data_IF_596217467069
#
_entry.id   IF_596217467069
#
_cell.length_a   1.000
_cell.length_b   1.000
_cell.length_c   1.000
_cell.angle_alpha   90.00
_cell.angle_beta   90.00
_cell.angle_gamma   90.00
#
_symmetry.space_group_name_H-M   'P 1'
#
loop_
_entity.id
_entity.type
_entity.pdbx_description
1 polymer ?
#
# COMPACT_ATOMS: atom_id res chain seq x y z
N UNK A 1 25.26 -1.74 5.95
CA UNK A 1 23.37 -1.13 6.51
C UNK A 1 23.65 -0.57 8.22
N UNK A 2 23.60 0.86 7.86
CA UNK A 2 23.11 1.35 9.47
C UNK A 2 21.95 1.80 9.72
N UNK A 3 21.47 0.78 10.25
CA UNK A 3 20.00 0.82 10.45
C UNK A 3 19.81 1.90 11.76
N UNK A 4 18.58 2.65 11.87
CA UNK A 4 18.51 3.37 13.50
C UNK A 4 18.58 2.40 14.31
N UNK A 5 18.97 3.20 15.48
CA UNK A 5 19.52 2.70 16.86
C UNK A 5 17.92 2.50 17.47
N UNK A 6 16.71 3.07 17.50
CA UNK A 6 15.18 2.42 17.82
C UNK A 6 15.08 1.32 16.97
N UNK A 7 15.38 1.13 15.35
CA UNK A 7 15.59 0.15 14.75
C UNK A 7 15.88 -1.70 15.64
N UNK A 8 17.14 -1.18 15.37
CA UNK A 8 18.40 -2.22 16.23
C UNK A 8 17.71 -2.85 17.73
N UNK A 9 17.14 -1.55 18.26
CA UNK A 9 16.85 -2.20 19.88
C UNK A 9 15.67 -3.11 19.81
N UNK A 10 14.30 -2.77 18.47
CA UNK A 10 13.38 -3.88 17.86
C UNK A 10 13.82 -5.01 17.81
N UNK A 11 14.85 -5.23 16.63
CA UNK A 11 15.62 -6.90 16.18
C UNK A 11 15.93 -7.52 17.69
N UNK A 12 16.84 -7.11 18.92
CA UNK A 12 16.80 -7.42 20.14
C UNK A 12 16.22 -8.05 20.81
N UNK A 13 15.07 -6.64 20.99
CA UNK A 13 13.76 -7.10 21.54
C UNK A 13 12.85 -8.44 21.02
N UNK A 14 12.99 -8.86 19.81
CA UNK A 14 12.48 -9.86 18.90
C UNK A 14 13.24 -10.85 19.29
N UNK A 15 14.54 -11.20 19.62
CA UNK A 15 15.18 -11.97 19.90
C UNK A 15 16.31 -12.19 18.09
N UNK A 16 16.49 -11.21 17.70
CA UNK A 16 17.15 -10.94 16.08
C UNK A 16 16.88 -10.53 14.94
N UNK A 17 16.95 -10.16 14.02
CA UNK A 17 16.96 -10.01 12.70
C UNK A 17 15.55 -11.34 12.01
N UNK A 18 14.56 -10.99 11.84
CA UNK A 18 13.94 -11.42 11.32
C UNK A 18 13.23 -11.12 10.08
N UNK A 19 12.79 -12.43 9.01
CA UNK A 19 12.58 -11.90 7.38
C UNK A 19 11.96 -13.21 7.25
N UNK A 20 10.73 -12.60 6.54
CA UNK A 20 9.71 -13.92 5.92
C UNK A 20 10.38 -14.99 4.90
N UNK A 21 10.13 -15.96 5.65
CA UNK A 21 10.62 -17.19 4.90
C UNK A 21 10.25 -18.43 5.14
N UNK A 22 9.96 -19.70 4.38
CA UNK A 22 9.17 -20.56 4.50
C UNK A 22 8.26 -20.93 3.55
N UNK A 23 7.59 -22.01 3.33
CA UNK A 23 5.73 -22.37 2.58
C UNK A 23 4.99 -21.01 3.09
N UNK A 24 4.25 -20.97 2.09
CA UNK A 24 2.93 -20.19 2.31
C UNK A 24 2.08 -20.84 3.42
N UNK A 25 1.97 -21.80 4.19
CA UNK A 25 1.34 -22.33 5.51
C UNK A 25 2.25 -21.62 6.43
N UNK A 26 3.67 -22.33 5.87
CA UNK A 26 4.41 -21.21 7.29
C UNK A 26 4.22 -20.16 7.60
N UNK A 27 4.37 -19.27 6.03
CA UNK A 27 4.62 -17.53 6.22
C UNK A 27 3.55 -16.98 6.93
N UNK A 28 2.18 -18.12 6.67
CA UNK A 28 0.61 -17.23 7.06
C UNK A 28 0.38 -17.80 8.38
N UNK A 29 1.05 -18.67 8.89
CA UNK A 29 0.77 -19.24 10.69
C UNK A 29 1.77 -18.02 11.29
N UNK A 30 3.09 -17.34 10.65
CA UNK A 30 3.59 -16.59 11.16
C UNK A 30 3.32 -15.74 11.24
N UNK A 31 2.97 -14.95 10.41
CA UNK A 31 2.06 -13.30 10.42
C UNK A 31 0.61 -13.56 11.20
N UNK A 32 -0.17 -14.43 11.02
CA UNK A 32 -1.24 -14.32 12.04
C UNK A 32 -0.86 -14.56 14.22
N UNK A 33 -0.12 -15.10 14.06
CA UNK A 33 0.96 -15.11 15.54
C UNK A 33 1.63 -13.59 15.21
N UNK A 34 1.83 -13.15 14.63
CA UNK A 34 2.57 -11.75 14.46
C UNK A 34 1.81 -10.85 15.42
N UNK A 35 0.79 -11.16 14.22
CA UNK A 35 -0.82 -9.76 14.12
C UNK A 35 -1.37 -10.35 15.69
N UNK A 36 -1.68 -11.12 16.10
CA UNK A 36 -1.93 -11.59 17.30
C UNK A 36 -1.21 -10.65 18.54
N UNK A 37 -0.06 -10.97 18.19
CA UNK A 37 1.19 -10.35 19.21
C UNK A 37 0.54 -8.87 19.65
N UNK A 38 0.98 -8.30 18.59
CA UNK A 38 0.95 -6.89 17.98
C UNK A 38 -0.55 -6.33 18.51
N UNK A 39 -1.33 -7.15 18.48
CA UNK A 39 -2.61 -6.88 18.44
C UNK A 39 -2.97 -6.30 20.10
N UNK A 40 -2.37 -7.02 20.92
CA UNK A 40 -2.44 -7.23 22.25
C UNK A 40 -1.43 -5.67 22.71
N UNK A 41 -0.40 -5.95 21.99
CA UNK A 41 0.73 -4.23 22.38
C UNK A 41 -0.12 -3.59 21.75
N UNK A 42 -0.68 -3.28 20.82
CA UNK A 42 -1.34 -2.14 20.16
C UNK A 42 -2.47 -1.31 21.44
N UNK A 43 -2.52 -0.14 21.25
CA UNK A 43 -2.73 0.83 21.82
C UNK A 43 -4.36 0.88 21.34
N UNK A 44 -5.44 1.23 22.24
CA UNK A 44 -7.13 1.06 21.95
C UNK A 44 -7.19 1.90 20.91
N UNK A 45 -7.51 1.64 19.85
CA UNK A 45 -8.08 2.62 18.56
C UNK A 45 -8.68 4.01 19.10
N UNK A 46 -9.11 4.84 18.53
CA UNK A 46 -9.28 6.18 19.41
C UNK A 46 -10.65 6.01 19.07
N UNK A 47 -11.49 6.73 19.96
CA UNK A 47 -13.14 6.84 19.62
C UNK A 47 -13.06 7.64 19.09
N UNK A 48 -12.56 8.54 18.02
CA UNK A 48 -12.69 9.80 16.76
C UNK A 48 -13.09 8.98 15.65
N UNK A 49 -12.56 8.08 15.19
CA UNK A 49 -13.24 7.23 14.05
C UNK A 49 -14.31 5.98 14.31
N UNK A 50 -15.77 6.25 13.48
CA UNK A 50 -15.91 4.90 14.03
C UNK A 50 -15.64 3.88 12.64
N UNK A 51 -15.80 2.42 13.16
CA UNK A 51 -15.65 1.44 11.82
C UNK A 51 -16.66 0.35 11.65
N UNK A 52 -17.12 0.45 11.21
CA UNK A 52 -18.26 -0.29 10.46
C UNK A 52 -17.96 -1.84 8.96
N UNK A 53 -18.11 -2.72 9.43
CA UNK A 53 -17.69 -3.76 8.57
C UNK A 53 -19.18 -3.79 7.20
N UNK A 54 -18.96 -4.35 6.24
CA UNK A 54 -19.23 -4.38 4.92
C UNK A 54 -18.89 -5.72 4.17
N UNK A 55 -19.72 -5.72 3.06
CA UNK A 55 -19.31 -7.19 2.02
C UNK A 55 -19.81 -6.49 0.62
N UNK A 56 -19.35 -6.65 -0.43
CA UNK A 56 -19.22 -6.54 -2.12
C UNK A 56 -19.09 -8.12 -2.45
N UNK A 57 -20.04 -8.50 -3.41
CA UNK A 57 -19.87 -9.32 -4.13
C UNK A 57 -18.81 -10.50 -3.51
N UNK A 58 -19.16 -10.84 -2.08
CA UNK A 58 -18.24 -11.76 -0.57
C UNK A 58 -17.18 -11.14 -1.21
N UNK A 59 -16.47 -10.03 -1.04
CA UNK A 59 -15.50 -9.23 -0.54
C UNK A 59 -15.54 -8.69 0.70
N UNK A 60 -15.30 -8.97 1.55
CA UNK A 60 -15.64 -7.47 2.83
C UNK A 60 -14.47 -6.52 2.62
N UNK A 61 -15.04 -5.44 3.35
CA UNK A 61 -14.20 -4.37 3.44
C UNK A 61 -14.76 -3.74 5.25
N UNK A 62 -13.99 -2.73 5.44
CA UNK A 62 -14.36 -2.04 6.65
C UNK A 62 -14.15 -1.06 6.35
N UNK A 63 -15.32 -0.13 6.97
CA UNK A 63 -15.57 1.42 6.35
C UNK A 63 -15.12 2.40 7.39
N UNK A 64 -13.99 3.36 7.25
CA UNK A 64 -13.53 4.22 8.57
C UNK A 64 -14.33 5.42 8.10
N UNK A 65 -14.61 6.14 8.77
CA UNK A 65 -15.63 7.21 8.92
C UNK A 65 -14.89 8.22 10.16
N UNK A 66 -14.54 9.66 10.09
CA UNK A 66 -14.53 10.65 11.54
C UNK A 66 -15.83 10.83 11.69
N UNK A 67 -15.98 10.70 13.75
CA UNK A 67 -16.97 10.57 14.17
C UNK A 67 -17.56 12.32 14.07
N UNK A 68 -18.62 12.74 13.94
CA UNK A 68 -19.47 13.63 13.88
C UNK A 68 -19.11 13.90 12.06
N UNK A 69 -19.21 13.16 11.43
CA UNK A 69 -19.19 13.42 10.35
C UNK A 69 -20.62 13.56 9.73
N UNK A 70 -21.14 14.44 9.10
CA UNK A 70 -22.52 14.66 8.05
C UNK A 70 -22.47 14.23 6.75
N UNK A 71 -23.00 13.38 6.58
CA UNK A 71 -23.41 13.18 4.94
C UNK A 71 -24.17 14.54 4.06
N UNK A 72 -24.37 15.18 4.47
CA UNK A 72 -24.40 16.59 4.22
C UNK A 72 -22.89 17.02 3.60
N UNK A 73 -21.82 17.00 3.97
CA UNK A 73 -20.45 17.67 3.89
C UNK A 73 -19.50 16.18 3.44
N UNK A 74 -19.72 16.07 2.31
CA UNK A 74 -19.50 14.60 1.70
C UNK A 74 -17.73 14.89 1.93
N UNK A 75 -17.06 13.98 2.29
CA UNK A 75 -15.48 13.89 2.49
C UNK A 75 -15.41 13.08 1.27
N UNK A 76 -13.76 13.30 0.81
CA UNK A 76 -13.21 12.19 0.07
C UNK A 76 -13.09 11.24 -0.05
N UNK A 77 -12.64 9.64 -0.84
CA UNK A 77 -12.81 8.65 -0.63
C UNK A 77 -11.50 7.78 -0.55
N UNK A 78 -10.73 7.14 0.21
CA UNK A 78 -9.53 6.12 -0.06
C UNK A 78 -9.70 4.52 0.14
N UNK A 79 -9.61 4.13 -1.10
CA UNK A 79 -9.52 2.29 -1.12
C UNK A 79 -8.26 2.66 -0.58
N UNK A 80 -8.71 1.15 0.18
CA UNK A 80 -7.13 1.14 1.33
C UNK A 80 -7.13 -0.81 0.98
N UNK A 81 -5.62 -1.10 0.50
CA UNK A 81 -5.67 -2.29 0.62
C UNK A 81 -4.60 -3.11 1.60
N UNK A 82 -4.57 -4.23 1.97
CA UNK A 82 -3.45 -4.34 3.08
C UNK A 82 -2.08 -5.17 2.71
N UNK A 83 -1.31 -4.95 3.45
CA UNK A 83 0.13 -5.42 3.03
C UNK A 83 -0.06 -7.12 2.89
N UNK A 84 1.48 -7.14 2.68
CA UNK A 84 1.65 -8.93 3.12
C UNK A 84 1.57 -9.90 1.75
N UNK A 85 2.44 -9.19 0.76
CA UNK A 85 3.09 -10.11 -0.60
C UNK A 85 1.97 -10.97 -0.89
N UNK A 86 0.56 -10.39 -1.00
CA UNK A 86 -0.44 -10.57 -1.63
C UNK A 86 -1.11 -11.83 -0.93
N UNK A 87 -0.37 -12.31 0.28
CA UNK A 87 -0.15 -13.85 0.66
C UNK A 87 -0.73 -13.72 2.31
N UNK A 88 -1.09 -12.72 2.82
CA UNK A 88 -0.98 -12.41 4.72
C UNK A 88 -2.05 -10.94 4.60
N UNK A 89 -2.40 -10.80 5.86
CA UNK A 89 -3.00 -9.86 5.93
C UNK A 89 -4.77 -9.98 6.00
N UNK A 90 -5.39 -8.73 6.40
CA UNK A 90 -6.57 -8.48 6.70
C UNK A 90 -7.12 -7.78 6.93
N UNK A 91 -8.41 -6.93 7.83
CA UNK A 91 -8.73 -5.95 7.97
C UNK A 91 -8.74 -5.20 9.06
N UNK A 92 -7.95 -6.12 9.90
CA UNK A 92 -7.44 -6.02 11.51
C UNK A 92 -5.54 -5.43 11.33
N UNK A 93 -4.95 -5.89 9.71
CA UNK A 93 -3.60 -5.31 9.77
C UNK A 93 -3.13 -4.34 9.87
N UNK A 94 -4.05 -3.56 9.55
CA UNK A 94 -3.56 -1.97 9.29
C UNK A 94 -4.61 -0.91 9.79
N UNK A 95 -5.63 -1.62 10.41
CA UNK A 95 -6.70 -1.23 11.14
C UNK A 95 -6.19 0.19 11.92
N UNK A 96 -5.23 0.20 12.42
CA UNK A 96 -4.46 1.86 13.00
C UNK A 96 -4.06 2.58 12.00
N UNK A 97 -3.75 2.54 10.39
CA UNK A 97 -3.21 3.42 9.14
C UNK A 97 -4.50 4.02 9.44
N UNK A 98 -5.35 3.40 8.67
CA UNK A 98 -6.79 3.57 8.16
C UNK A 98 -7.34 4.90 9.36
N UNK A 99 -7.60 4.64 10.42
CA UNK A 99 -8.04 5.24 11.46
C UNK A 99 -7.07 6.47 11.28
N UNK A 100 -5.91 6.18 11.56
CA UNK A 100 -5.06 7.77 11.52
C UNK A 100 -5.07 8.40 9.98
N UNK A 101 -5.23 8.15 8.93
CA UNK A 101 -5.51 8.55 7.91
C UNK A 101 -7.22 9.35 7.75
N UNK A 102 -7.99 8.49 8.15
CA UNK A 102 -9.47 8.68 7.99
C UNK A 102 -9.31 9.90 9.13
N UNK A 103 -8.79 9.63 10.64
CA UNK A 103 -9.12 11.35 11.55
C UNK A 103 -8.32 12.48 10.89
N UNK A 104 -7.27 12.08 10.73
CA UNK A 104 -5.95 13.22 10.43
C UNK A 104 -6.09 13.88 9.18
N UNK A 105 -6.73 13.41 8.12
CA UNK A 105 -6.90 13.94 6.73
C UNK A 105 -8.13 14.42 6.28
N UNK A 106 -9.41 14.19 7.41
CA UNK A 106 -10.54 13.88 7.50
C UNK A 106 -11.24 13.34 6.04
N UNK A 107 -10.92 12.43 5.95
CA UNK A 107 -11.38 11.42 4.81
C UNK A 107 -12.43 9.77 5.47
N UNK A 108 -12.63 9.51 4.25
CA UNK A 108 -13.33 8.31 4.14
C UNK A 108 -12.46 7.28 3.96
N UNK A 109 -11.97 6.02 4.64
CA UNK A 109 -11.31 4.85 4.18
C UNK A 109 -12.23 3.55 4.13
N UNK A 110 -12.02 2.57 2.99
CA UNK A 110 -12.78 1.81 2.78
C UNK A 110 -11.43 0.82 2.78
N UNK A 111 -11.17 -0.05 3.39
CA UNK A 111 -10.24 -1.03 3.76
C UNK A 111 -10.95 -2.30 2.86
N UNK A 112 -10.29 -3.01 2.27
CA UNK A 112 -10.92 -3.98 1.58
C UNK A 112 -9.72 -5.17 1.50
N UNK A 113 -10.74 -6.53 1.95
CA UNK A 113 -10.02 -7.75 2.22
C UNK A 113 -9.83 -8.60 1.17
N UNK A 114 -8.93 -8.85 0.12
CA UNK A 114 -8.69 -9.15 -0.90
C UNK A 114 -8.53 -10.65 -1.31
N UNK A 115 -8.83 -11.14 -1.63
CA UNK A 115 -8.56 -13.08 -1.66
C UNK A 115 -6.99 -12.89 -1.75
N UNK A 116 -6.69 -13.73 -0.86
CA UNK A 116 -5.29 -14.03 -1.16
C UNK A 116 -4.58 -15.59 -1.79
N UNK A 117 -3.12 -15.33 -1.99
CA UNK A 117 -2.16 -16.44 -2.76
C UNK A 117 -1.97 -17.25 -1.71
N UNK A 118 -2.07 -18.58 -1.98
CA UNK A 118 -1.82 -18.94 -3.42
C UNK A 118 -3.00 -19.39 -4.09
N UNK A 119 -4.06 -19.42 -2.71
CA UNK A 119 -5.59 -20.52 -3.33
C UNK A 119 -6.17 -19.21 -4.72
N UNK A 120 -5.57 -17.88 -4.24
CA UNK A 120 -6.30 -16.94 -5.58
C UNK A 120 -5.10 -15.87 -5.99
N UNK A 121 -4.72 -16.50 -7.57
CA UNK A 121 -3.69 -15.76 -8.24
C UNK A 121 -3.68 -14.34 -8.47
N UNK A 122 -2.93 -13.74 -8.64
CA UNK A 122 -3.30 -12.48 -10.05
C UNK A 122 -4.06 -12.58 -11.40
N UNK A 123 -5.10 -11.73 -11.64
CA UNK A 123 -4.86 -10.53 -10.85
C UNK A 123 -6.12 -10.40 -9.83
N UNK A 124 -6.68 -11.70 -9.23
CA UNK A 124 -8.04 -11.53 -8.11
C UNK A 124 -8.22 -10.67 -7.40
N UNK A 125 -6.73 -10.08 -6.54
CA UNK A 125 -6.62 -9.28 -5.72
C UNK A 125 -7.14 -7.66 -6.11
N UNK A 126 -6.62 -7.08 -7.49
CA UNK A 126 -6.79 -6.57 -8.33
C UNK A 126 -8.79 -6.42 -8.08
N UNK A 127 -9.28 -7.28 -9.06
CA UNK A 127 -10.68 -7.28 -9.13
C UNK A 127 -11.43 -7.26 -7.86
N UNK A 128 -10.91 -7.83 -7.30
CA UNK A 128 -11.51 -7.92 -5.87
C UNK A 128 -11.78 -6.12 -5.70
N UNK A 129 -10.51 -5.52 -5.47
CA UNK A 129 -10.44 -4.59 -5.31
C UNK A 129 -11.11 -3.34 -6.54
N UNK A 130 -11.16 -3.50 -7.42
CA UNK A 130 -11.73 -2.83 -8.75
C UNK A 130 -13.61 -2.95 -8.22
N UNK A 131 -14.20 -4.04 -7.52
CA UNK A 131 -15.77 -4.12 -7.52
C UNK A 131 -15.43 -3.34 -6.22
N UNK A 132 -14.92 -3.64 -5.54
CA UNK A 132 -15.27 -2.50 -4.13
C UNK A 132 -15.26 -1.40 -4.35
N UNK A 133 -14.08 -0.44 -5.37
CA UNK A 133 -14.18 0.75 -6.02
C UNK A 133 -15.24 1.31 -6.78
N UNK A 134 -15.54 0.33 -7.70
CA UNK A 134 -16.65 -0.07 -8.67
C UNK A 134 -18.11 0.95 -7.69
N UNK A 135 -18.23 0.07 -6.67
CA UNK A 135 -19.53 0.10 -5.67
C UNK A 135 -19.13 1.02 -4.79
N UNK A 136 -18.24 1.65 -4.38
CA UNK A 136 -17.87 2.38 -3.68
C UNK A 136 -18.04 4.11 -4.01
N UNK A 137 -17.72 4.02 -5.58
CA UNK A 137 -18.12 5.39 -6.41
C UNK A 137 -19.78 5.27 -6.59
N UNK A 138 -20.48 4.84 -6.89
CA UNK A 138 -21.94 4.29 -6.95
C UNK A 138 -22.45 4.72 -5.78
N UNK A 139 -21.78 4.34 -4.84
CA UNK A 139 -23.30 4.52 -3.69
C UNK A 139 -21.68 5.05 -2.32
N UNK A 140 -21.19 6.06 -2.83
CA UNK A 140 -20.49 7.37 -1.77
C UNK A 140 -21.32 8.19 -1.12
N UNK A 141 -22.63 8.57 -1.95
CA UNK A 141 -23.58 9.42 -1.05
C UNK A 141 -23.89 8.65 0.46
N UNK A 142 -24.28 7.06 -0.06
CA UNK A 142 -25.12 6.74 1.22
C UNK A 142 -24.12 6.77 2.21
N UNK A 143 -22.87 6.66 2.57
CA UNK A 143 -22.17 6.79 3.23
C UNK A 143 -21.59 8.13 3.48
N UNK A 144 -21.75 8.48 3.29
CA UNK A 144 -21.41 10.79 2.99
C UNK A 144 -20.02 10.96 2.59
N UNK A 145 -19.66 9.94 1.55
CA UNK A 145 -18.44 10.01 0.17
C UNK A 145 -19.13 11.00 -0.90
N UNK A 146 -17.86 11.48 -1.20
CA UNK A 146 -18.04 12.66 -2.20
C UNK A 146 -17.67 11.51 -3.30
N UNK A 147 -17.94 11.19 -4.63
CA UNK A 147 -17.76 10.41 -5.87
C UNK A 147 -17.26 10.79 -7.08
N UNK A 148 -16.39 12.17 -6.67
CA UNK A 148 -15.92 12.76 -7.30
C UNK A 148 -14.50 12.58 -6.97
N UNK A 149 -13.84 12.59 -5.68
CA UNK A 149 -12.45 12.43 -5.04
C UNK A 149 -12.47 11.45 -4.24
N UNK A 150 -12.26 10.10 -5.13
CA UNK A 150 -11.70 9.18 -4.83
C UNK A 150 -10.17 9.15 -4.73
N UNK A 151 -9.26 8.33 -4.33
CA UNK A 151 -7.83 7.68 -4.15
C UNK A 151 -7.50 6.64 -3.89
N UNK A 152 -6.56 6.11 -3.99
CA UNK A 152 -5.84 4.52 -3.56
C UNK A 152 -4.94 4.81 -2.60
N UNK A 153 -4.33 3.73 -1.55
CA UNK A 153 -3.67 3.68 -0.55
C UNK A 153 -2.96 2.45 -0.06
N UNK A 154 -2.40 2.28 -0.22
CA UNK A 154 -1.94 0.98 0.31
C UNK A 154 -0.21 0.99 0.40
N UNK A 155 0.38 -0.01 0.76
CA UNK A 155 1.76 -0.51 1.60
C UNK A 155 1.99 -1.90 1.14
N UNK A 156 3.14 -1.95 0.40
CA UNK A 156 4.55 -2.99 -0.04
C UNK A 156 2.98 -3.90 -1.38
N UNK A 157 2.83 -4.73 -1.02
CA UNK A 157 1.48 -5.44 -2.35
C UNK A 157 0.67 -4.79 -2.57
N UNK A 158 -0.15 -3.73 -1.64
CA UNK A 158 -1.31 -3.27 -1.66
C UNK A 158 -0.51 -1.62 -1.98
N UNK A 159 0.41 -1.14 -2.05
CA UNK A 159 1.26 0.09 -3.04
C UNK A 159 1.23 -0.41 -4.39
N UNK A 160 1.13 -1.94 -4.65
CA UNK A 160 1.13 -2.02 -5.98
C UNK A 160 -0.31 -2.09 -6.20
N UNK A 161 -1.41 -2.85 -5.47
CA UNK A 161 -2.98 -2.51 -6.04
C UNK A 161 -3.31 -1.50 -6.15
N UNK A 162 -2.45 -0.57 -5.24
CA UNK A 162 -3.22 1.20 -5.49
C UNK A 162 -3.48 1.96 -6.80
N UNK A 163 -1.69 1.40 -7.20
CA UNK A 163 -1.18 2.34 -8.84
C UNK A 163 -2.06 1.08 -9.92
N UNK A 164 -2.01 -0.15 -9.72
CA UNK A 164 -2.77 -1.12 -10.86
C UNK A 164 -4.38 -0.72 -10.32
N UNK A 165 -4.81 -0.37 -10.17
CA UNK A 165 -6.65 0.31 -10.30
C UNK A 165 -6.47 1.88 -10.47
N UNK A 166 -5.52 2.24 -10.55
CA UNK A 166 -4.87 4.15 -11.07
C UNK A 166 -4.62 3.88 -12.57
N UNK A 167 -3.86 2.40 -12.75
CA UNK A 167 -3.59 2.00 -14.14
C UNK A 167 -4.46 1.56 -14.88
N UNK A 168 -5.84 1.23 -14.24
CA UNK A 168 -6.88 0.72 -14.86
C UNK A 168 -7.31 1.55 -15.21
N UNK A 169 -7.88 2.78 -14.19
CA UNK A 169 -8.92 4.05 -14.93
C UNK A 169 -8.06 4.67 -15.90
N UNK A 170 -6.92 4.61 -15.82
CA UNK A 170 -5.58 5.35 -17.05
C UNK A 170 -6.09 5.41 -18.34
N UNK A 171 -6.20 3.70 -18.25
CA UNK A 171 -6.39 2.79 -19.63
C UNK A 171 -7.38 3.23 -20.12
N UNK A 172 -8.70 3.86 -19.18
CA UNK A 172 -10.05 3.64 -20.29
C UNK A 172 -10.80 4.99 -19.91
N UNK A 173 -10.48 6.18 -20.70
CA UNK A 173 -10.65 7.69 -20.65
C UNK A 173 -11.94 7.40 -20.06
N UNK A 174 -13.42 7.06 -20.15
CA UNK A 174 -14.33 7.29 -19.38
C UNK A 174 -14.44 7.16 -17.88
N UNK A 175 -12.85 6.70 -17.60
CA UNK A 175 -12.90 6.30 -16.02
C UNK A 175 -11.86 7.13 -15.24
N UNK A 176 -10.69 7.91 -15.94
CA UNK A 176 -9.69 8.51 -15.73
C UNK A 176 -10.05 9.30 -14.69
N UNK A 177 -11.11 10.24 -14.85
CA UNK A 177 -11.55 11.43 -13.75
C UNK A 177 -12.38 10.66 -12.52
N UNK A 178 -12.53 9.67 -12.51
CA UNK A 178 -12.78 8.68 -11.22
C UNK A 178 -11.90 8.76 -10.36
N UNK A 179 -10.34 8.19 -10.45
CA UNK A 179 -9.24 8.68 -9.25
C UNK A 179 -8.80 9.87 -9.19
N UNK A 180 -8.69 10.35 -8.62
CA UNK A 180 -8.04 12.24 -7.89
C UNK A 180 -6.45 11.60 -7.59
N UNK A 181 -5.99 10.55 -6.82
CA UNK A 181 -4.38 10.36 -6.33
C UNK A 181 -3.97 8.85 -6.07
N UNK A 182 -3.16 8.78 -6.05
CA UNK A 182 -2.24 7.89 -5.20
C UNK A 182 -1.53 8.02 -4.25
N UNK A 183 -2.24 7.21 -3.28
CA UNK A 183 -0.43 7.06 -1.92
C UNK A 183 -0.11 5.31 -2.15
N UNK A 184 0.99 5.33 -2.68
CA UNK A 184 1.55 4.05 -2.76
C UNK A 184 3.29 3.74 -1.92
N UNK A 185 2.81 3.25 -1.01
CA UNK A 185 4.20 2.82 -0.08
C UNK A 185 4.60 1.96 -0.04
N UNK A 186 6.56 1.57 -0.27
CA UNK A 186 6.86 0.97 -0.45
C UNK A 186 6.57 0.05 -1.75
N UNK A 187 6.38 0.37 -2.81
CA UNK A 187 5.25 -0.04 -3.81
C UNK A 187 6.27 -1.41 -4.49
N UNK A 188 5.77 -2.81 -5.05
CA UNK A 188 6.32 -3.14 -5.85
C UNK A 188 5.95 -2.92 -7.18
N UNK A 189 6.61 -2.15 -8.06
CA UNK A 189 6.15 -1.96 -9.43
C UNK A 189 7.33 -2.42 -10.71
N UNK A 190 8.25 -2.97 -10.91
CA UNK A 190 8.79 -3.91 -11.85
C UNK A 190 9.28 -4.80 -10.76
N UNK A 191 9.26 -6.14 -11.93
CA UNK A 191 9.95 -7.68 -11.43
C UNK A 191 11.51 -7.58 -11.63
N UNK A 192 12.34 -8.13 -10.78
CA UNK A 192 13.56 -8.06 -11.38
C UNK A 192 14.24 -8.50 -12.55
N UNK A 193 13.52 -9.83 -12.44
CA UNK A 193 13.58 -10.58 -13.89
C UNK A 193 13.73 -9.70 -15.59
N UNK A 194 12.73 -8.04 -15.10
CA UNK A 194 12.59 -7.54 -16.21
C UNK A 194 12.71 -6.03 -15.58
N UNK A 195 13.61 -5.55 -15.74
CA UNK A 195 14.14 -4.12 -15.78
C UNK A 195 14.14 -3.38 -16.64
N UNK A 196 13.54 -2.67 -17.68
CA UNK A 196 13.70 -2.15 -18.79
C UNK A 196 15.48 -1.04 -19.01
N UNK A 197 15.75 -1.28 -20.14
CA UNK A 197 17.57 -0.82 -19.73
C UNK A 197 17.87 0.71 -19.54
N UNK A 198 16.61 1.57 -19.34
CA UNK A 198 16.55 2.75 -19.29
C UNK A 198 16.33 3.09 -17.82
N UNK A 199 16.10 2.03 -16.75
CA UNK A 199 15.53 1.93 -15.38
C UNK A 199 16.89 1.16 -14.99
N UNK A 200 17.34 0.15 -15.26
CA UNK A 200 18.64 -0.19 -14.47
C UNK A 200 19.90 0.20 -13.59
N UNK A 201 19.94 1.72 -14.19
CA UNK A 201 20.69 2.91 -13.48
C UNK A 201 20.11 2.95 -11.71
N UNK A 202 18.67 2.78 -12.12
CA UNK A 202 18.26 2.89 -10.66
C UNK A 202 17.74 1.60 -9.97
N UNK A 203 17.31 1.02 -10.79
CA UNK A 203 16.95 0.07 -9.84
C UNK A 203 18.11 -1.23 -9.47
N UNK A 204 18.37 -0.96 -8.27
CA UNK A 204 19.57 -1.45 -7.38
C UNK A 204 19.28 -2.12 -5.94
N UNK A 205 18.39 -1.63 -5.72
CA UNK A 205 17.94 -2.24 -4.25
C UNK A 205 17.77 -3.29 -3.86
N UNK A 206 16.94 -4.29 -5.30
CA UNK A 206 17.10 -5.90 -4.91
C UNK A 206 17.78 -6.26 -4.90
N UNK A 207 19.14 -5.95 -5.52
CA UNK A 207 20.45 -6.59 -4.77
C UNK A 207 21.20 -5.90 -3.75
N UNK A 208 20.81 -4.35 -3.82
CA UNK A 208 21.97 -3.83 -2.41
C UNK A 208 21.26 -5.19 -1.19
N UNK A 209 19.73 -5.01 -1.13
CA UNK A 209 19.17 -5.28 0.25
C UNK A 209 18.52 -6.94 -0.32
N UNK A 210 18.99 -7.84 -1.16
CA UNK A 210 18.93 -8.77 -0.96
C UNK A 210 19.08 -10.02 -0.11
N UNK A 211 19.76 -9.50 0.93
CA UNK A 211 19.86 -10.59 2.27
C UNK A 211 19.91 -9.87 3.62
N UNK A 212 20.24 -10.55 4.28
CA UNK A 212 20.46 -9.34 5.76
C UNK A 212 19.75 -8.11 6.12
N UNK A 213 18.69 -8.07 5.38
CA UNK A 213 17.72 -6.96 5.33
C UNK A 213 16.04 -7.93 6.12
N UNK A 214 15.25 -6.74 7.35
CA UNK A 214 14.66 -7.43 8.43
C UNK A 214 12.84 -7.39 7.28
N UNK A 215 12.08 -7.81 7.91
CA UNK A 215 10.76 -8.03 7.07
C UNK A 215 10.73 -8.84 5.86
N UNK A 216 11.08 -8.47 4.55
CA UNK A 216 11.59 -8.50 3.61
C UNK A 216 12.67 -8.29 2.73
N UNK A 217 12.76 -9.81 2.02
CA UNK A 217 14.59 -9.62 1.54
C UNK A 217 14.13 -9.95 -0.02
N UNK A 218 14.93 -10.72 -0.62
CA UNK A 218 15.12 -11.49 -1.93
C UNK A 218 14.46 -12.38 -2.03
N UNK A 219 14.20 -13.39 -0.92
CA UNK A 219 13.67 -14.51 -1.13
C UNK A 219 12.20 -14.64 -0.88
N UNK A 220 11.97 -14.16 0.54
CA UNK A 220 10.46 -13.39 0.80
C UNK A 220 9.90 -12.86 -0.63
N UNK A 221 10.45 -11.83 -2.02
CA UNK A 221 9.84 -11.85 -2.76
C UNK A 221 10.07 -11.90 -4.14
N UNK A 222 10.90 -13.10 -4.25
CA UNK A 222 10.59 -14.41 -5.14
C UNK A 222 9.32 -15.58 -5.03
N UNK A 223 9.56 -16.07 -3.56
CA UNK A 223 8.21 -16.49 -2.81
C UNK A 223 6.82 -15.99 -3.47
N UNK A 224 6.26 -14.34 -3.12
CA UNK A 224 5.14 -13.85 -3.11
C UNK A 224 5.20 -13.86 -4.71
N UNK A 225 6.20 -13.62 -5.52
CA UNK A 225 5.90 -13.95 -6.96
C UNK A 225 5.56 -15.04 -7.53
N UNK A 226 6.21 -15.89 -7.00
CA UNK A 226 6.01 -17.67 -7.34
C UNK A 226 4.52 -17.42 -7.02
N UNK A 227 3.63 -17.51 -5.88
CA UNK A 227 2.91 -17.85 -5.25
C UNK A 227 1.57 -16.71 -6.19
N UNK A 228 1.73 -15.44 -6.41
CA UNK A 228 0.78 -14.19 -7.40
C UNK A 228 1.09 -15.39 -8.46
N UNK A 229 1.94 -16.00 -9.18
CA UNK A 229 1.85 -16.21 -10.59
C UNK A 229 1.97 -15.24 -11.48
N UNK A 230 2.48 -14.53 -11.24
CA UNK A 230 3.04 -13.00 -12.12
C UNK A 230 3.63 -13.38 -12.90
N UNK A 231 3.33 -13.00 -14.40
CA UNK A 231 4.45 -12.74 -15.68
C UNK A 231 5.77 -11.47 -15.24
N UNK A 232 6.71 -11.68 -15.11
CA UNK A 232 7.37 -10.70 -15.33
C UNK A 232 7.91 -8.96 -15.97
N UNK A 233 6.71 -9.67 -16.74
CA UNK A 233 6.47 -8.52 -18.04
C UNK A 233 4.80 -7.75 -17.88
N UNK A 234 4.16 -8.15 -16.85
CA UNK A 234 2.54 -8.11 -16.82
C UNK A 234 2.85 -6.46 -16.28
N UNK A 235 2.58 -5.65 -17.18
CA UNK A 235 1.83 -4.42 -17.33
C UNK A 235 1.08 -3.60 -16.44
N UNK A 236 0.03 -4.71 -15.97
CA UNK A 236 -1.03 -4.32 -15.03
C UNK A 236 -1.09 -4.96 -13.85
N UNK A 237 0.38 -5.09 -13.54
CA UNK A 237 0.59 -5.44 -12.30
C UNK A 237 1.87 -5.05 -11.98
N UNK A 238 2.81 -4.63 -12.67
CA UNK A 238 4.26 -3.70 -12.97
C UNK A 238 3.77 -2.55 -13.26
N UNK A 239 3.32 -1.73 -12.87
CA UNK A 239 2.86 -0.64 -13.73
C UNK A 239 4.02 0.81 -14.05
N UNK A 240 5.45 0.11 -13.79
CA UNK A 240 6.38 1.17 -14.06
C UNK A 240 6.61 0.50 -15.74
N UNK A 241 5.98 -0.81 -16.16
CA UNK A 241 5.83 -0.80 -17.39
C UNK A 241 4.62 -0.74 -18.58
N UNK A 242 3.82 0.11 -17.64
CA UNK A 242 2.06 0.20 -18.55
C UNK A 242 2.53 2.00 -18.89
N UNK A 243 3.88 2.42 -20.06
CA UNK A 243 4.16 3.82 -20.23
C UNK A 243 2.76 4.00 -21.08
N UNK A 244 1.90 3.62 -21.89
CA UNK A 244 0.99 4.11 -22.58
C UNK A 244 -0.42 5.09 -21.90
N UNK A 245 -0.07 4.28 -20.41
CA UNK A 245 -1.04 5.04 -19.29
C UNK A 245 -0.29 5.67 -18.13
N UNK A 246 0.56 6.02 -18.24
CA UNK A 246 1.56 6.99 -17.18
C UNK A 246 0.93 8.49 -17.35
N UNK A 247 0.96 9.39 -18.98
CA UNK A 247 0.46 10.05 -18.86
C UNK A 247 -1.17 10.55 -18.59
N UNK A 248 -1.49 10.16 -17.55
CA UNK A 248 -3.01 9.76 -17.65
C UNK A 248 -3.46 9.36 -15.90
N UNK A 249 -2.12 9.04 -15.14
CA UNK A 249 -2.55 8.79 -14.01
C UNK A 249 -2.37 9.93 -13.09
N UNK A 250 -3.92 10.13 -12.60
CA UNK A 250 -3.49 10.90 -11.30
C UNK A 250 -2.24 11.19 -10.57
N UNK A 251 -2.00 12.19 -9.98
CA UNK A 251 -0.95 12.57 -8.89
C UNK A 251 -0.57 11.60 -8.03
N UNK A 252 0.84 11.19 -7.55
CA UNK A 252 0.96 10.02 -6.57
C UNK A 252 1.87 10.51 -5.60
N UNK A 253 1.58 9.93 -4.30
CA UNK A 253 2.26 9.92 -3.66
C UNK A 253 3.59 8.69 -2.71
N UNK A 254 4.45 8.89 -2.71
CA UNK A 254 5.37 7.42 -2.69
C UNK A 254 6.08 7.40 -1.09
N UNK A 255 6.12 6.72 -0.88
CA UNK A 255 6.91 6.38 0.14
C UNK A 255 8.39 5.59 -0.29
N UNK A 256 9.32 5.29 0.30
CA UNK A 256 10.55 4.26 0.35
C UNK A 256 11.27 4.17 1.36
N UNK A 257 11.70 3.06 1.66
CA UNK A 257 12.69 3.14 3.11
C UNK A 257 14.10 2.52 2.51
N UNK A 258 15.28 2.71 2.82
CA UNK A 258 16.60 2.28 2.68
C UNK A 258 16.87 1.06 2.55
N UNK A 259 16.80 0.58 3.66
CA UNK A 259 16.60 -0.87 4.00
C UNK A 259 15.43 -1.78 2.96
N UNK A 260 15.29 -1.57 1.73
CA UNK A 260 13.77 -1.89 1.07
C UNK A 260 14.34 -2.63 -0.27
N UNK A 261 14.38 -4.21 -0.65
CA UNK A 261 14.68 -4.63 -1.81
C UNK A 261 13.68 -3.71 -3.07
N UNK A 262 12.61 -3.40 -2.32
CA UNK A 262 11.78 -2.17 -3.16
C UNK A 262 12.09 -1.06 -3.06
N UNK A 263 13.17 -0.26 -2.79
CA UNK A 263 13.06 1.05 -2.35
C UNK A 263 13.24 1.88 -4.07
N UNK A 264 13.75 0.60 -4.85
CA UNK A 264 13.88 1.39 -5.84
C UNK A 264 12.35 0.90 -6.91
N UNK A 265 11.69 0.82 -6.78
CA UNK A 265 10.23 0.61 -7.47
C UNK A 265 9.74 1.98 -7.38
N UNK A 266 9.49 2.65 -6.15
CA UNK A 266 9.39 3.86 -5.81
C UNK A 266 9.81 5.14 -6.54
N UNK A 267 11.21 4.70 -7.19
CA UNK A 267 11.89 5.89 -7.56
C UNK A 267 11.62 5.22 -9.34
N UNK A 268 11.74 4.29 -9.87
CA UNK A 268 11.44 3.95 -11.20
C UNK A 268 10.09 4.61 -11.61
N UNK A 269 9.42 4.25 -10.86
CA UNK A 269 7.54 4.65 -10.92
C UNK A 269 7.56 6.21 -10.65
N UNK A 270 8.14 6.75 -10.04
CA UNK A 270 8.47 8.15 -9.75
C UNK A 270 9.01 9.27 -11.03
N UNK A 271 10.06 8.34 -11.33
CA UNK A 271 10.63 8.71 -12.65
C UNK A 271 10.38 8.90 -14.01
N UNK A 272 9.34 7.95 -14.59
CA UNK A 272 8.22 6.99 -15.35
C UNK A 272 6.91 8.55 -15.32
N UNK A 273 6.52 8.65 -14.32
CA UNK A 273 5.80 9.78 -14.37
C UNK A 273 6.20 10.74 -14.21
N UNK A 274 7.38 11.32 -13.72
CA UNK A 274 7.66 12.78 -13.40
C UNK A 274 7.86 12.60 -15.40
N UNK A 275 8.20 12.03 -16.40
CA UNK A 275 8.59 12.11 -17.65
C UNK A 275 7.58 12.18 -18.20
N UNK A 276 6.23 11.93 -17.81
CA UNK A 276 4.94 11.58 -18.40
C UNK A 276 4.38 13.09 -18.16
N UNK A 277 4.27 13.86 -17.41
CA UNK A 277 4.23 15.07 -16.80
C UNK A 277 3.00 14.70 -15.87
N UNK A 278 3.49 13.79 -14.93
CA UNK A 278 2.56 13.85 -13.71
C UNK A 278 2.97 13.97 -12.46
N UNK A 279 2.27 14.78 -11.55
CA UNK A 279 2.75 15.47 -10.52
C UNK A 279 2.91 14.03 -9.37
N UNK A 280 4.04 14.36 -8.71
CA UNK A 280 5.13 13.58 -8.04
C UNK A 280 5.20 13.70 -6.82
N UNK A 281 4.85 13.09 -5.64
CA UNK A 281 5.88 13.65 -3.82
C UNK A 281 6.24 12.24 -3.46
N UNK A 282 7.45 12.74 -2.91
CA UNK A 282 7.91 11.43 -2.21
C UNK A 282 8.94 11.38 -1.10
N UNK A 283 8.91 10.84 -0.39
CA UNK A 283 9.20 10.72 0.92
C UNK A 283 10.44 9.53 1.14
N UNK A 284 11.05 9.54 1.42
CA UNK A 284 12.12 9.02 1.64
C UNK A 284 12.69 8.32 3.54
N UNK A 285 13.33 7.40 3.85
CA UNK A 285 13.03 6.67 5.23
C UNK A 285 14.29 6.61 4.86
N UNK A 286 15.65 7.29 5.57
CA UNK A 286 16.77 6.55 5.50
C UNK A 286 16.35 6.20 7.30
N UNK A 287 17.76 4.54 7.42
CA UNK A 287 17.84 3.54 7.75
C UNK A 287 17.03 3.10 8.55
N UNK A 288 16.25 3.02 7.67
CA UNK A 288 14.53 1.79 8.16
C UNK A 288 13.96 1.22 7.06
N UNK A 289 13.83 -0.04 7.60
CA UNK A 289 13.31 -1.11 6.81
C UNK A 289 12.09 -0.94 5.94
N UNK A 290 12.02 -1.83 5.20
CA UNK A 290 10.60 -2.24 4.50
C UNK A 290 9.57 -2.06 5.46
N UNK A 291 8.58 -0.95 5.54
CA UNK A 291 6.89 -1.48 6.34
C UNK A 291 7.69 -1.37 8.11
N UNK A 292 8.66 -0.63 8.46
CA UNK A 292 9.12 -0.38 9.31
C UNK A 292 8.01 0.26 10.53
N UNK A 293 6.92 1.31 10.02
CA UNK A 293 5.48 1.56 11.08
C UNK A 293 4.66 0.40 11.11
N UNK A 294 4.89 -0.80 10.99
CA UNK A 294 4.30 -2.28 11.34
C UNK A 294 4.82 -1.78 12.94
N UNK A 295 5.60 -1.28 13.35
CA UNK A 295 6.22 -1.40 14.58
C UNK A 295 5.41 -0.43 15.33
N UNK A 296 4.43 -0.52 15.87
CA UNK A 296 4.11 0.89 16.49
C UNK A 296 4.66 1.90 17.17
N UNK A 297 5.57 0.87 18.44
CA UNK A 297 6.43 1.64 19.36
C UNK A 297 7.19 2.34 18.76
N UNK A 298 8.17 2.28 17.51
CA UNK A 298 9.22 3.41 16.75
C UNK A 298 9.13 4.46 17.03
N UNK A 299 9.74 5.32 17.25
CA UNK A 299 9.52 6.93 17.28
C UNK A 299 9.06 7.70 16.03
N UNK A 300 10.15 6.56 14.96
CA UNK A 300 10.20 6.91 13.67
C UNK A 300 8.57 6.64 13.46
N UNK A 301 7.74 6.00 13.69
CA UNK A 301 6.54 5.45 13.07
C UNK A 301 5.70 6.59 13.37
N UNK A 302 5.49 7.45 14.43
CA UNK A 302 4.76 8.74 14.48
C UNK A 302 5.31 9.83 13.36
N UNK A 303 6.64 9.88 12.60
CA UNK A 303 6.91 10.80 11.99
C UNK A 303 6.29 10.53 10.70
N UNK A 304 6.07 8.99 10.60
CA UNK A 304 5.56 8.09 8.73
C UNK A 304 3.87 8.99 9.27
N UNK A 305 3.34 8.31 9.97
CA UNK A 305 1.79 8.87 9.84
C UNK A 305 1.73 10.47 9.33
N UNK A 306 2.43 11.21 10.42
CA UNK A 306 2.39 12.48 9.86
C UNK A 306 2.58 12.68 8.49
N UNK A 307 3.74 12.58 7.95
CA UNK A 307 4.03 12.43 6.63
C UNK A 307 3.25 12.15 5.84
N UNK A 308 2.71 10.86 6.33
CA UNK A 308 1.52 10.34 5.20
C UNK A 308 0.15 11.24 5.15
N UNK A 309 -0.14 11.53 5.83
CA UNK A 309 -1.46 12.71 6.50
C UNK A 309 -1.03 13.99 5.47
N UNK A 310 0.09 14.41 5.61
CA UNK A 310 0.63 15.53 4.30
C UNK A 310 0.82 15.03 2.29
N UNK A 311 1.17 13.90 2.89
CA UNK A 311 0.99 13.46 1.79
C UNK A 311 -0.21 12.70 1.00
N UNK A 312 -1.15 12.52 1.56
CA UNK A 312 -2.59 12.48 1.60
C UNK A 312 -3.19 14.02 1.35
N UNK A 313 -2.91 14.77 2.22
CA UNK A 313 -3.31 16.09 2.09
C UNK A 313 -2.76 16.87 0.88
N UNK A 314 -1.57 17.01 0.75
CA UNK A 314 -0.87 16.74 -0.98
C UNK A 314 -1.94 16.66 -1.75
N UNK A 315 -2.17 14.87 -2.13
CA UNK A 315 -2.96 14.39 -3.21
C UNK A 315 -4.47 15.61 -2.89
N UNK A 316 -4.79 15.40 -2.11
CA UNK A 316 -6.17 16.10 -1.76
C UNK A 316 -6.36 17.74 -2.29
N UNK A 317 -5.13 18.41 -2.69
CA UNK A 317 -4.52 19.93 -3.17
C UNK A 317 -4.21 19.85 -4.40
N UNK A 318 -4.20 18.44 -5.18
CA UNK A 318 -4.15 17.82 -6.40
C UNK A 318 -5.61 18.06 -7.35
N UNK A 319 -6.75 17.73 -6.26
CA UNK A 319 -8.07 17.47 -6.93
C UNK A 319 -8.83 18.79 -7.24
#
# INVERSE_FOLDING_TARGET
>A
MVYSQAWLDVEKAQGGRFAVHGTPEEIKAAHIKMSETMAKLAPQPSDTVVASDGEVEEIEYRLYTPKGHSIERPLPVGIYTHGGGWMTGDLDSEDWVCRAVSEKASCIIISVDYRLTPEFQMPSQLNDTLGVYTWAIKNASSFGGDSTRFFTIGASASGAIALEVANQMAANPKLRDTIRGVAALVPSTLHPDYVPAEYESIYKSFQENATNVPLVDRESMETFYKHAGVAAQDSNVFTALATENHKHFPPVYFVSCEYDPLRDDSYVMEQALKNAGVPTRHDHYKGLPHYFWAVRSLPETTNFVDSLVCGVLWLFGQM
#
